data_IF_127129186064
#
_entry.id   IF_127129186064
#
_cell.length_a   1.000
_cell.length_b   1.000
_cell.length_c   1.000
_cell.angle_alpha   90.00
_cell.angle_beta   90.00
_cell.angle_gamma   90.00
#
_symmetry.space_group_name_H-M   'P 1'
#
loop_
_entity.id
_entity.type
_entity.pdbx_description
1 polymer ?
#
# COMPACT_ATOMS: atom_id res chain seq x y z
N UNK A 1 8.34 -5.93 -19.91
CA UNK A 1 8.94 -6.70 -18.65
C UNK A 1 9.78 -7.26 -19.11
N UNK A 2 10.80 -7.79 -18.50
CA UNK A 2 11.93 -8.50 -18.74
C UNK A 2 11.49 -10.19 -18.93
N UNK A 3 12.77 -11.34 -19.65
CA UNK A 3 12.22 -12.71 -19.51
C UNK A 3 12.35 -12.73 -18.05
N UNK A 4 13.46 -12.35 -17.29
CA UNK A 4 13.31 -12.94 -16.25
C UNK A 4 11.84 -12.24 -15.33
N UNK A 5 11.16 -10.96 -15.63
CA UNK A 5 10.33 -11.03 -14.92
C UNK A 5 9.23 -11.80 -15.12
N UNK A 6 9.05 -12.36 -16.35
CA UNK A 6 8.17 -13.20 -17.02
C UNK A 6 8.01 -14.62 -16.30
N UNK A 7 9.38 -15.33 -15.97
CA UNK A 7 9.54 -16.48 -16.04
C UNK A 7 8.64 -16.38 -14.48
N UNK A 8 9.42 -15.46 -13.74
CA UNK A 8 9.20 -15.16 -12.17
C UNK A 8 7.65 -15.78 -11.67
N UNK A 9 6.80 -14.39 -12.36
CA UNK A 9 5.72 -14.47 -12.30
C UNK A 9 4.95 -16.02 -12.76
N UNK A 10 5.81 -16.78 -13.81
CA UNK A 10 5.16 -18.35 -13.37
C UNK A 10 5.40 -19.17 -12.66
N UNK A 11 7.03 -19.43 -12.54
CA UNK A 11 7.86 -19.82 -11.41
C UNK A 11 7.26 -19.77 -9.83
N UNK A 12 7.68 -18.25 -9.68
CA UNK A 12 7.32 -17.91 -7.96
C UNK A 12 5.81 -17.55 -7.21
N UNK A 13 5.04 -17.07 -8.74
CA UNK A 13 3.53 -16.81 -8.47
C UNK A 13 2.95 -17.85 -7.31
N UNK A 14 3.26 -19.15 -7.17
CA UNK A 14 2.76 -20.31 -6.31
C UNK A 14 2.70 -19.68 -4.61
N UNK A 15 4.76 -19.32 -4.44
CA UNK A 15 4.83 -18.93 -3.52
C UNK A 15 4.81 -17.51 -3.08
N UNK A 16 4.50 -16.70 -3.53
CA UNK A 16 4.23 -15.07 -3.56
C UNK A 16 3.05 -14.46 -3.60
N UNK A 17 2.56 -15.24 -4.69
CA UNK A 17 1.49 -14.63 -5.21
C UNK A 17 0.18 -15.11 -4.33
N UNK A 18 -1.13 -14.71 -4.78
CA UNK A 18 -2.34 -14.69 -3.81
C UNK A 18 -3.58 -14.68 -5.09
N UNK A 19 -4.24 -16.03 -5.07
CA UNK A 19 -5.36 -16.45 -6.53
C UNK A 19 -6.31 -14.96 -6.37
N UNK A 20 -7.09 -14.97 -7.58
CA UNK A 20 -7.79 -14.33 -8.31
C UNK A 20 -9.08 -14.85 -7.43
N UNK A 21 -9.79 -15.81 -6.40
CA UNK A 21 -10.59 -16.14 -6.18
C UNK A 21 -11.25 -15.05 -4.91
N UNK A 22 -12.10 -15.25 -4.32
CA UNK A 22 -12.89 -14.41 -3.95
C UNK A 22 -12.71 -15.04 -2.09
N UNK A 23 -11.70 -15.71 -1.75
CA UNK A 23 -11.39 -16.19 -0.78
C UNK A 23 -11.05 -14.53 0.41
N UNK A 24 -11.93 -14.64 1.68
CA UNK A 24 -11.01 -13.41 2.71
C UNK A 24 -9.64 -13.73 2.85
N UNK A 25 -9.04 -12.28 2.73
CA UNK A 25 -7.43 -12.30 3.30
C UNK A 25 -6.98 -12.08 4.31
N UNK A 26 -6.95 -12.91 5.56
CA UNK A 26 -6.40 -12.92 6.74
C UNK A 26 -5.00 -12.95 7.11
N UNK A 27 -4.33 -12.73 8.34
CA UNK A 27 -2.74 -12.88 8.25
C UNK A 27 -2.75 -14.72 8.64
N UNK A 28 -3.93 -15.26 9.15
CA UNK A 28 -3.58 -16.83 9.52
C UNK A 28 -3.93 -17.80 8.04
N UNK A 29 -4.44 -17.27 7.50
CA UNK A 29 -4.61 -18.16 5.87
C UNK A 29 -3.80 -17.79 5.04
N UNK A 30 -3.55 -16.46 5.21
CA UNK A 30 -1.77 -16.18 4.68
C UNK A 30 -0.06 -16.51 4.66
N UNK A 31 -0.40 -16.63 6.10
CA UNK A 31 1.20 -16.41 6.89
C UNK A 31 0.95 -17.55 8.04
N UNK A 32 -0.02 -18.17 7.98
CA UNK A 32 -0.29 -19.38 9.07
C UNK A 32 -0.23 -19.18 10.60
N UNK A 33 -0.22 -17.28 10.92
CA UNK A 33 -0.31 -17.15 12.27
C UNK A 33 -1.16 -15.64 12.02
N UNK A 34 -1.17 -15.07 13.46
CA UNK A 34 -1.77 -13.87 13.62
C UNK A 34 -0.63 -12.76 14.11
N UNK A 35 -0.08 -12.00 12.90
CA UNK A 35 1.01 -11.57 12.83
C UNK A 35 -0.10 -10.16 12.34
N UNK A 36 0.41 -9.21 12.85
CA UNK A 36 -0.13 -7.60 12.19
C UNK A 36 0.07 -7.61 10.41
N UNK A 37 -0.55 -6.98 10.10
CA UNK A 37 -0.80 -7.19 8.52
C UNK A 37 -0.90 -5.97 8.01
N UNK A 38 0.17 -5.21 7.49
CA UNK A 38 0.15 -4.13 6.48
C UNK A 38 0.00 -4.65 4.89
N UNK A 39 -0.89 -3.79 4.19
CA UNK A 39 -1.68 -3.51 2.69
C UNK A 39 -0.62 -1.98 2.10
N UNK A 40 -0.25 -2.26 1.04
CA UNK A 40 0.77 -1.30 0.41
C UNK A 40 -0.21 -1.46 -1.05
N UNK A 41 -0.45 -0.37 -1.37
CA UNK A 41 -1.05 -0.04 -2.52
C UNK A 41 -0.59 0.83 -3.51
N UNK A 42 -0.54 -0.24 -5.27
CA UNK A 42 0.33 0.31 -5.63
C UNK A 42 1.72 0.25 -5.75
N UNK A 43 1.95 -0.44 -5.15
CA UNK A 43 3.94 -0.91 -4.86
C UNK A 43 4.87 -0.62 -5.71
N UNK A 44 4.44 -0.74 -6.94
CA UNK A 44 5.50 -0.45 -8.14
C UNK A 44 6.63 -1.31 -8.74
N UNK A 45 8.07 -0.86 -8.14
CA UNK A 45 9.00 -1.52 -7.99
C UNK A 45 8.94 -2.44 -6.72
N UNK A 46 7.80 -2.88 -5.60
CA UNK A 46 8.36 -3.13 -4.53
C UNK A 46 9.35 -3.18 -3.37
N UNK A 47 10.21 -1.88 -3.77
CA UNK A 47 11.42 -1.61 -2.82
C UNK A 47 11.10 -1.40 -1.16
N UNK A 48 9.85 -0.67 -1.26
CA UNK A 48 9.97 -0.46 0.04
C UNK A 48 9.28 -1.63 0.85
N UNK A 49 7.89 -2.74 -0.14
CA UNK A 49 7.73 -3.58 1.05
C UNK A 49 8.81 -4.78 1.03
N UNK A 50 10.34 -4.87 0.59
CA UNK A 50 11.21 -5.37 0.49
C UNK A 50 11.94 -4.95 1.91
N UNK A 51 11.91 -3.36 2.08
CA UNK A 51 12.59 -2.96 3.17
C UNK A 51 11.81 -2.93 4.53
N UNK A 52 10.72 -2.83 4.08
CA UNK A 52 9.81 -3.23 5.36
C UNK A 52 9.77 -4.48 6.36
N UNK A 53 9.80 -5.75 5.16
CA UNK A 53 9.63 -7.11 4.89
C UNK A 53 11.00 -7.46 5.93
N UNK A 54 11.78 -6.52 5.54
CA UNK A 54 13.78 -7.52 6.39
C UNK A 54 13.26 -6.60 7.94
N UNK A 55 13.00 -5.34 7.85
CA UNK A 55 13.33 -4.82 8.94
C UNK A 55 12.10 -4.82 9.81
N UNK A 56 11.05 -5.91 9.26
CA UNK A 56 10.32 -6.17 10.68
C UNK A 56 9.67 -7.81 10.09
N UNK A 57 10.65 -8.79 9.95
CA UNK A 57 9.90 -10.27 9.98
C UNK A 57 8.92 -10.68 10.14
N UNK A 58 8.15 -10.14 11.81
CA UNK A 58 7.12 -10.87 12.26
C UNK A 58 5.97 -10.75 11.95
N UNK A 59 6.09 -9.09 11.14
CA UNK A 59 4.40 -8.62 10.14
C UNK A 59 4.49 -9.12 8.88
N UNK A 60 3.52 -8.76 8.38
CA UNK A 60 2.61 -9.57 6.99
C UNK A 60 2.02 -8.40 6.41
N UNK A 61 2.89 -8.53 4.87
CA UNK A 61 2.92 -7.96 4.33
C UNK A 61 2.24 -8.00 2.81
N UNK A 62 1.12 -7.30 2.41
CA UNK A 62 0.11 -7.68 1.34
C UNK A 62 0.62 -6.20 0.15
N UNK A 63 1.54 -6.93 -0.70
CA UNK A 63 0.78 -5.34 -2.27
C UNK A 63 0.06 -5.65 -2.80
N UNK A 64 -0.63 -4.67 -2.90
CA UNK A 64 -1.81 -4.52 -4.45
C UNK A 64 -1.00 -3.48 -5.81
N UNK A 65 -0.93 -4.39 -6.72
CA UNK A 65 -0.96 -3.47 -7.71
C UNK A 65 -1.46 -4.52 -9.52
N UNK A 66 -1.81 -3.44 -10.19
CA UNK A 66 -1.88 -4.00 -11.64
C UNK A 66 -0.91 -3.79 -12.19
N UNK A 67 0.72 -3.40 -11.82
CA UNK A 67 1.10 -3.63 -12.76
C UNK A 67 2.61 -4.57 -12.75
N UNK A 68 2.27 -5.81 -13.32
CA UNK A 68 2.75 -6.96 -13.59
C UNK A 68 4.22 -7.18 -13.52
N UNK A 69 5.08 -6.20 -14.31
CA UNK A 69 6.60 -5.99 -14.12
C UNK A 69 6.98 -5.75 -13.08
N UNK A 70 6.25 -4.87 -12.14
CA UNK A 70 6.67 -4.37 -10.78
C UNK A 70 6.34 -5.56 -9.79
N UNK A 71 5.91 -6.43 -10.36
CA UNK A 71 5.65 -7.88 -9.62
C UNK A 71 6.56 -8.99 -9.76
N UNK A 72 6.53 -8.98 -10.85
CA UNK A 72 8.01 -10.08 -11.47
C UNK A 72 9.02 -9.55 -10.69
N UNK A 73 9.61 -8.25 -10.90
CA UNK A 73 11.07 -7.63 -10.02
C UNK A 73 10.87 -8.07 -8.37
N UNK A 74 9.51 -7.84 -8.05
CA UNK A 74 9.47 -8.21 -6.31
C UNK A 74 9.64 -9.15 -5.97
N UNK A 75 9.14 -10.31 -6.89
CA UNK A 75 9.45 -11.70 -6.84
C UNK A 75 10.51 -11.92 -6.55
N UNK A 76 11.53 -11.60 -7.80
CA UNK A 76 12.89 -11.96 -8.05
C UNK A 76 13.82 -11.14 -6.74
N UNK A 77 13.11 -10.26 -5.96
CA UNK A 77 14.54 -9.27 -5.16
C UNK A 77 13.26 -10.20 -3.66
N UNK A 78 12.22 -10.64 -3.51
CA UNK A 78 11.65 -11.71 -2.51
C UNK A 78 12.88 -13.15 -2.35
N UNK A 79 12.65 -13.92 -3.64
CA UNK A 79 13.12 -14.89 -3.62
C UNK A 79 14.84 -15.12 -3.16
N UNK A 80 15.39 -13.76 -3.72
CA UNK A 80 16.96 -13.80 -3.43
C UNK A 80 17.37 -13.63 -2.58
N UNK A 81 16.39 -12.88 -1.40
CA UNK A 81 16.50 -12.53 -0.07
C UNK A 81 15.97 -13.63 0.87
N UNK A 82 15.39 -14.80 0.50
CA UNK A 82 14.40 -15.26 1.32
C UNK A 82 13.24 -15.00 1.89
N UNK A 83 13.03 -13.73 1.36
CA UNK A 83 11.71 -13.11 2.28
C UNK A 83 10.47 -13.62 2.41
N UNK A 84 9.66 -14.07 3.30
CA UNK A 84 8.38 -15.34 3.25
C UNK A 84 7.44 -14.70 3.89
N UNK A 85 7.56 -13.35 4.23
CA UNK A 85 6.48 -12.38 5.00
C UNK A 85 5.59 -11.29 4.32
N UNK A 86 6.03 -11.45 2.96
CA UNK A 86 5.06 -10.24 2.15
C UNK A 86 4.62 -11.64 0.99
N UNK A 87 3.33 -11.23 0.26
CA UNK A 87 2.23 -11.47 -0.95
C UNK A 87 2.24 -10.62 -1.53
N UNK A 88 1.47 -10.99 -2.73
CA UNK A 88 1.72 -10.15 -4.10
C UNK A 88 -0.06 -10.69 -4.43
N UNK A 89 -0.69 -9.34 -4.64
CA UNK A 89 -2.11 -9.29 -5.04
C UNK A 89 -2.35 -8.57 -6.70
N UNK A 90 -2.57 -9.16 -8.05
CA UNK A 90 -2.63 -8.26 -9.36
C UNK A 90 -3.78 -7.98 -9.29
N UNK A 91 -4.71 -7.44 -8.49
CA UNK A 91 -5.45 -6.99 -8.64
C UNK A 91 -5.91 -5.05 -8.84
N UNK A 92 -7.31 -4.89 -8.99
CA UNK A 92 -7.69 -3.24 -8.87
C UNK A 92 -7.54 -2.95 -7.07
N UNK A 93 -7.03 -2.15 -6.88
CA UNK A 93 -7.18 -2.25 -5.35
C UNK A 93 -8.47 -1.51 -4.95
N UNK A 94 -9.77 -0.83 -6.01
CA UNK A 94 -10.78 -0.59 -4.85
C UNK A 94 -11.58 -1.77 -4.93
N UNK A 95 -11.44 -2.78 -6.16
CA UNK A 95 -11.74 -4.37 -5.44
C UNK A 95 -11.57 -4.75 -4.97
N UNK A 96 -10.39 -4.97 -4.56
CA UNK A 96 -10.00 -5.84 -3.08
C UNK A 96 -10.55 -4.93 -1.84
N UNK A 97 -11.04 -4.28 -1.57
CA UNK A 97 -11.65 -3.51 -0.13
C UNK A 97 -12.35 -4.42 -0.33
N UNK A 98 -13.44 -4.23 -1.27
CA UNK A 98 -15.00 -4.45 -1.66
C UNK A 98 -15.03 -5.94 -1.37
N UNK A 99 -14.15 -7.05 -1.66
CA UNK A 99 -14.04 -8.19 -1.76
C UNK A 99 -13.11 -9.31 -0.75
N UNK A 100 -11.95 -8.56 -0.58
CA UNK A 100 -11.55 -9.74 -0.33
C UNK A 100 -10.74 -9.19 1.25
N UNK A 101 -10.99 -8.53 2.14
CA UNK A 101 -11.13 -7.65 3.47
C UNK A 101 -12.02 -7.95 3.83
N UNK A 102 -12.36 -8.38 5.50
CA UNK A 102 -13.69 -7.95 6.69
C UNK A 102 -13.17 -6.79 7.18
N UNK A 103 -13.86 -6.30 8.28
CA UNK A 103 -14.05 -5.38 9.10
C UNK A 103 -13.02 -5.09 9.86
N UNK A 104 -12.02 -4.11 10.26
CA UNK A 104 -10.91 -4.35 11.40
C UNK A 104 -10.15 -5.41 11.40
N UNK A 105 -9.08 -5.75 9.92
CA UNK A 105 -8.32 -7.10 9.22
C UNK A 105 -7.35 -6.21 9.01
N UNK A 106 -6.77 -5.10 8.81
CA UNK A 106 -5.64 -4.27 8.60
C UNK A 106 -5.17 -3.86 10.05
N UNK A 107 -4.03 -3.67 9.85
CA UNK A 107 -3.00 -3.02 10.96
C UNK A 107 -2.58 -1.21 10.10
N UNK A 108 -2.28 -1.61 9.15
CA UNK A 108 -1.81 -0.45 8.34
C UNK A 108 -2.31 -0.88 6.98
N UNK A 109 -2.66 0.38 6.32
CA UNK A 109 -2.46 0.56 4.70
C UNK A 109 -1.54 2.04 4.41
N UNK A 110 -0.33 1.43 3.29
CA UNK A 110 0.17 2.65 2.85
C UNK A 110 0.02 2.55 1.47
N UNK A 111 -0.18 3.84 0.69
CA UNK A 111 -0.29 4.48 -0.66
C UNK A 111 0.62 6.03 -1.01
N UNK A 112 1.47 5.03 -2.18
CA UNK A 112 3.00 5.92 -1.87
C UNK A 112 2.74 6.28 -3.10
N UNK A 113 2.64 7.79 -3.47
CA UNK A 113 2.76 8.49 -4.83
C UNK A 113 1.95 7.78 -5.84
N UNK A 114 0.26 8.01 -5.63
CA UNK A 114 -0.82 7.47 -6.50
C UNK A 114 -1.10 9.03 -7.19
N UNK A 115 -1.14 8.17 -8.68
CA UNK A 115 -0.92 9.06 -9.76
C UNK A 115 -2.09 10.40 -9.67
N UNK A 116 -1.46 11.15 -9.67
CA UNK A 116 -2.45 12.95 -9.11
C UNK A 116 -3.52 13.28 -10.67
N UNK A 117 -3.12 12.70 -11.07
CA UNK A 117 -4.28 13.02 -12.41
C UNK A 117 -4.59 14.76 -12.81
N UNK A 118 -3.50 15.32 -13.21
CA UNK A 118 -3.64 16.92 -12.60
C UNK A 118 -4.78 17.18 -13.44
N UNK A 119 -5.09 17.28 -14.86
CA UNK A 119 -6.32 17.40 -15.48
C UNK A 119 -7.73 17.33 -14.62
N UNK A 120 -8.49 18.59 -14.43
CA UNK A 120 -9.52 18.20 -13.72
C UNK A 120 -10.47 17.43 -14.40
N UNK A 121 -10.69 17.11 -15.80
CA UNK A 121 -11.72 16.07 -16.19
C UNK A 121 -11.53 14.58 -16.25
N UNK A 122 -9.92 14.14 -15.39
CA UNK A 122 -9.37 13.29 -15.17
C UNK A 122 -9.55 13.07 -13.55
N UNK A 123 -9.64 13.84 -12.39
CA UNK A 123 -9.75 13.49 -11.43
C UNK A 123 -10.92 12.58 -10.84
N UNK A 124 -11.78 12.42 -11.51
CA UNK A 124 -13.07 10.82 -11.42
C UNK A 124 -11.63 9.85 -11.59
N UNK A 125 -10.20 9.46 -11.91
CA UNK A 125 -9.42 8.38 -11.99
C UNK A 125 -8.84 8.44 -10.92
N UNK A 126 -8.42 9.16 -9.87
CA UNK A 126 -7.97 9.21 -8.29
C UNK A 126 -8.68 8.17 -7.80
N UNK A 127 -7.74 7.41 -6.98
CA UNK A 127 -8.01 6.49 -6.04
C UNK A 127 -8.47 6.75 -4.57
N UNK A 128 -7.91 7.73 -4.30
CA UNK A 128 -7.99 8.34 -3.11
C UNK A 128 -9.66 9.25 -2.58
N UNK A 129 -11.02 8.60 -3.21
CA UNK A 129 -11.69 9.13 -3.19
C UNK A 129 -12.90 8.85 -2.04
N UNK A 130 -14.03 9.68 -1.76
CA UNK A 130 -14.52 9.36 -0.28
C UNK A 130 -14.97 7.63 -0.18
N UNK A 131 -15.54 6.82 -1.15
CA UNK A 131 -16.28 6.17 -1.36
C UNK A 131 -14.96 4.93 -0.92
N UNK A 132 -13.93 5.18 -2.02
CA UNK A 132 -12.83 4.42 -1.51
C UNK A 132 -11.86 4.36 0.08
N UNK A 133 -11.98 5.51 0.49
CA UNK A 133 -11.41 6.23 1.76
C UNK A 133 -12.62 5.37 2.82
N UNK A 134 -13.47 5.55 2.74
CA UNK A 134 -14.68 4.63 3.58
C UNK A 134 -14.38 3.27 3.46
N UNK A 135 -14.37 2.43 2.14
CA UNK A 135 -14.25 1.28 2.24
C UNK A 135 -12.83 0.75 3.12
N UNK A 136 -11.83 1.48 2.84
CA UNK A 136 -10.48 1.49 3.51
C UNK A 136 -10.45 1.62 4.82
N UNK A 137 -11.09 2.70 5.59
CA UNK A 137 -11.40 2.59 6.60
C UNK A 137 -11.65 1.44 7.54
N UNK A 138 -12.92 1.08 7.08
CA UNK A 138 -13.51 -0.18 7.37
C UNK A 138 -12.98 -1.02 7.85
N UNK A 139 -11.92 -1.39 6.79
CA UNK A 139 -10.88 -2.11 7.12
C UNK A 139 -9.62 -2.32 7.72
N UNK A 140 -9.28 -1.20 8.50
CA UNK A 140 -8.75 -1.12 9.22
C UNK A 140 -9.57 -1.61 10.50
N UNK A 141 -7.89 -1.68 11.64
CA UNK A 141 -8.33 -2.02 12.78
C UNK A 141 -8.74 -0.79 13.71
N UNK A 142 -9.37 -0.63 14.75
CA UNK A 142 -9.15 0.42 15.53
C UNK A 142 -8.10 0.94 15.83
N UNK A 143 -7.36 2.24 15.93
CA UNK A 143 -6.17 2.64 15.57
C UNK A 143 -5.11 2.24 14.84
N UNK A 144 -5.37 1.48 13.75
CA UNK A 144 -4.94 1.16 12.72
C UNK A 144 -4.01 2.20 11.62
N UNK A 145 -3.66 2.75 10.94
CA UNK A 145 -2.96 3.48 10.34
C UNK A 145 -3.46 3.61 8.78
N UNK A 146 -3.45 4.71 8.04
CA UNK A 146 -3.05 5.48 6.83
C UNK A 146 -2.12 6.08 6.54
N UNK A 147 -1.23 6.15 5.66
CA UNK A 147 -0.28 6.77 5.58
C UNK A 147 -0.05 6.50 4.13
N UNK A 148 0.14 8.14 3.48
CA UNK A 148 -0.19 8.77 2.11
C UNK A 148 0.99 9.15 1.68
N UNK A 149 1.37 9.63 0.93
CA UNK A 149 2.49 10.31 0.48
C UNK A 149 2.41 10.79 -1.28
N UNK A 150 2.50 12.01 -1.76
CA UNK A 150 2.69 12.82 -2.89
C UNK A 150 3.52 13.95 -2.70
N UNK A 151 3.59 13.82 -4.24
CA UNK A 151 4.46 15.54 -4.81
C UNK A 151 3.49 16.32 -5.36
N UNK A 152 2.14 16.15 -5.19
CA UNK A 152 1.33 16.96 -5.54
C UNK A 152 0.27 17.93 -4.56
N UNK A 153 0.61 18.92 -4.50
CA UNK A 153 0.07 19.89 -3.80
C UNK A 153 -1.77 19.69 -3.90
N UNK A 154 -2.26 19.91 -4.93
CA UNK A 154 -3.63 19.52 -5.08
C UNK A 154 -3.90 19.01 -4.92
N UNK A 155 -3.27 17.50 -5.26
CA UNK A 155 -3.90 16.41 -4.85
C UNK A 155 -3.76 15.97 -2.96
N UNK A 156 -2.54 16.37 -2.33
CA UNK A 156 -2.65 16.39 -0.86
C UNK A 156 -3.74 17.28 -0.52
N UNK A 157 -3.95 18.30 -0.73
CA UNK A 157 -5.58 19.33 -0.50
C UNK A 157 -6.80 18.16 -0.62
N UNK A 158 -6.96 17.65 -2.13
CA UNK A 158 -8.55 16.77 -2.12
C UNK A 158 -8.05 15.75 -1.23
N UNK A 159 -7.34 14.88 -0.80
CA UNK A 159 -7.02 13.72 -0.07
C UNK A 159 -7.38 13.96 1.81
N UNK A 160 -6.79 15.41 2.06
CA UNK A 160 -6.89 15.84 3.50
C UNK A 160 -8.55 16.66 3.25
N UNK A 161 -9.15 17.00 2.62
CA UNK A 161 -10.91 17.28 2.66
C UNK A 161 -11.72 16.25 2.69
N UNK A 162 -10.74 14.75 1.57
CA UNK A 162 -11.48 13.41 1.76
C UNK A 162 -11.46 12.96 3.07
N UNK A 163 -10.12 13.04 3.78
CA UNK A 163 -10.18 12.39 5.55
C UNK A 163 -11.21 12.80 6.48
N UNK A 164 -11.13 14.33 6.40
CA UNK A 164 -12.12 14.92 7.39
C UNK A 164 -13.47 14.95 6.94
N UNK A 165 -14.20 14.54 5.95
CA UNK A 165 -15.75 14.02 5.46
C UNK A 165 -15.56 12.84 5.93
N UNK A 166 -14.73 11.82 6.13
CA UNK A 166 -14.57 9.97 6.51
C UNK A 166 -14.40 10.45 8.13
N UNK A 167 -16.09 9.87 8.55
CA UNK A 167 -15.90 9.95 10.09
C UNK A 167 -15.08 9.11 10.89
N UNK A 168 -14.68 7.77 10.64
CA UNK A 168 -13.94 7.06 10.70
C UNK A 168 -12.12 7.20 10.79
N UNK A 169 -11.63 8.41 10.21
CA UNK A 169 -10.50 8.90 10.27
C UNK A 169 -10.20 9.71 11.06
N UNK A 170 -9.10 10.23 11.59
CA UNK A 170 -8.78 11.47 12.19
C UNK A 170 -6.84 11.35 11.63
N UNK A 171 -7.59 12.97 10.97
CA UNK A 171 -5.81 13.48 10.56
C UNK A 171 -5.18 13.15 11.42
N UNK A 172 -3.77 12.87 11.87
CA UNK A 172 -3.00 13.10 12.66
C UNK A 172 -1.98 14.00 12.22
N UNK A 173 -1.76 15.84 12.80
CA UNK A 173 -1.00 16.48 12.18
C UNK A 173 -0.14 16.98 13.20
N UNK A 174 1.38 17.00 13.75
CA UNK A 174 2.10 16.72 12.02
C UNK A 174 2.20 15.08 12.45
N UNK A 175 2.73 14.13 11.51
CA UNK A 175 2.67 13.22 10.69
C UNK A 175 3.39 11.89 11.39
N UNK A 176 4.69 12.66 12.59
CA UNK A 176 5.66 12.19 12.85
C UNK A 176 5.61 12.16 14.39
N UNK A 177 4.74 12.86 14.45
CA UNK A 177 4.80 12.89 16.27
C UNK A 177 4.57 11.36 17.12
N UNK A 178 5.24 10.89 17.89
CA UNK A 178 5.25 9.27 18.78
C UNK A 178 5.26 8.14 17.71
N UNK A 179 5.60 8.05 16.67
CA UNK A 179 5.22 7.00 15.65
C UNK A 179 6.56 6.50 16.03
N UNK A 180 6.31 5.14 15.98
CA UNK A 180 7.43 3.98 16.06
C UNK A 180 7.97 3.97 14.42
N UNK A 181 9.13 3.26 14.51
CA UNK A 181 10.27 3.52 13.44
C UNK A 181 9.35 2.95 12.24
N UNK A 182 8.55 1.72 12.17
CA UNK A 182 7.86 0.97 11.51
C UNK A 182 6.99 2.04 10.59
N UNK A 183 6.96 3.00 10.44
CA UNK A 183 5.99 4.03 10.10
C UNK A 183 6.50 4.92 9.51
N UNK A 184 8.37 5.30 9.24
CA UNK A 184 8.65 5.93 8.24
C UNK A 184 9.59 5.17 7.29
N UNK A 185 8.71 5.46 5.96
CA UNK A 185 8.79 4.83 4.88
C UNK A 185 10.56 5.04 4.55
N UNK A 186 10.91 4.49 3.49
CA UNK A 186 11.98 4.30 3.02
C UNK A 186 12.00 5.40 1.59
N UNK A 187 12.78 6.11 1.33
CA UNK A 187 12.82 7.33 -0.15
C UNK A 187 12.37 6.01 -1.55
N UNK A 188 11.16 6.01 -1.95
CA UNK A 188 10.92 5.29 -3.04
C UNK A 188 11.72 6.11 -4.46
N UNK A 189 11.66 5.37 -5.40
CA UNK A 189 11.85 6.15 -6.35
C UNK A 189 11.76 7.32 -7.15
N UNK A 190 9.96 7.41 -6.99
CA UNK A 190 9.16 8.76 -7.21
C UNK A 190 9.79 9.60 -6.38
N UNK A 191 9.95 9.77 -4.42
CA UNK A 191 10.20 10.66 -4.22
C UNK A 191 11.50 10.91 -4.47
N UNK A 192 12.33 10.40 -4.69
CA UNK A 192 13.89 10.85 -4.81
C UNK A 192 14.03 11.44 -6.44
N UNK A 193 13.23 11.21 -7.12
CA UNK A 193 12.76 11.98 -8.60
C UNK A 193 11.92 13.62 -8.06
N UNK A 194 11.06 13.01 -7.49
CA UNK A 194 10.57 14.82 -7.10
C UNK A 194 11.17 15.50 -6.02
N UNK A 195 12.39 15.14 -5.25
CA UNK A 195 13.22 15.75 -4.68
C UNK A 195 14.27 16.57 -5.59
N UNK A 196 14.78 15.78 -6.52
CA UNK A 196 15.81 15.99 -7.53
C UNK A 196 15.10 17.09 -8.10
N UNK A 197 13.44 17.59 -8.55
CA UNK A 197 12.78 18.38 -9.42
C UNK A 197 12.97 19.15 -8.05
N UNK A 198 12.78 19.70 -7.23
CA UNK A 198 12.71 20.04 -6.20
C UNK A 198 11.21 20.30 -5.81
N UNK A 199 10.70 19.16 -6.20
CA UNK A 199 8.72 19.53 -5.60
C UNK A 199 8.84 18.98 -3.90
N UNK A 200 8.02 19.06 -3.29
CA UNK A 200 7.77 18.69 -1.73
C UNK A 200 7.06 17.84 -1.80
N UNK A 201 7.79 16.56 -0.95
CA UNK A 201 7.03 15.64 -0.93
C UNK A 201 6.13 15.70 0.61
N UNK A 202 4.80 15.56 0.35
CA UNK A 202 3.50 15.84 1.37
C UNK A 202 3.25 14.04 1.86
N UNK A 203 3.38 14.41 3.40
CA UNK A 203 3.07 13.18 4.16
C UNK A 203 1.56 13.09 4.69
N UNK A 204 0.63 12.76 4.88
CA UNK A 204 -0.35 12.86 5.09
C UNK A 204 -0.73 11.43 6.24
N UNK A 205 -0.70 11.35 7.53
CA UNK A 205 -1.16 10.24 8.36
C UNK A 205 -2.51 10.31 9.16
N UNK A 206 -3.32 9.25 8.80
CA UNK A 206 -4.61 9.28 9.14
C UNK A 206 -4.84 7.95 10.44
N UNK A 207 -5.26 7.75 11.38
CA UNK A 207 -5.84 7.21 12.14
C UNK A 207 -7.38 6.51 12.33
N UNK A 208 -7.35 5.44 12.30
CA UNK A 208 -8.90 4.14 12.78
C UNK A 208 -9.23 5.07 14.00
N UNK A 209 -10.65 5.78 14.45
CA UNK A 209 -10.80 6.30 15.35
C UNK A 209 -11.82 5.04 16.02
#
# INVERSE_FOLDING_TARGET
>A
MTRAQHRALEVLWPKYGIGDDTSLLTAIGIFGDQRPLTLEIGFGNGQNLVDLALAHPNQGYIGVDVYRPGAGRLMLALDRLEIGNVRILLQDAAEVFLRRFTERSLDNVLIYFPDPWPKKRHHKRRILRPVFLHNLALCLKLRGFLRIATDCNHYCQTILECIALEPLLTNLDPPDQGMEPLHRRTITKYEAQGIERGHPILDILAQRA
#
